data_IF_922146173874
#
_entry.id   IF_922146173874
#
_cell.length_a   1.000
_cell.length_b   1.000
_cell.length_c   1.000
_cell.angle_alpha   90.00
_cell.angle_beta   90.00
_cell.angle_gamma   90.00
#
_symmetry.space_group_name_H-M   'P 1'
#
loop_
_entity.id
_entity.type
_entity.pdbx_description
1 polymer ?
#
# COMPACT_ATOMS: atom_id res chain seq x y z
N UNK A 1 -11.59 13.83 9.73
CA UNK A 1 -11.38 13.81 11.11
C UNK A 1 -9.98 14.70 11.37
N UNK A 2 -10.76 16.13 12.16
CA UNK A 2 -9.43 16.50 12.93
C UNK A 2 -8.87 15.64 13.96
N UNK A 3 -7.40 15.53 14.07
CA UNK A 3 -7.24 14.14 15.15
C UNK A 3 -7.19 15.19 16.53
N UNK A 4 -6.78 16.82 16.63
CA UNK A 4 -6.22 17.13 17.61
C UNK A 4 -7.85 17.31 18.29
N UNK A 5 -8.84 17.56 17.79
CA UNK A 5 -9.84 18.22 18.14
C UNK A 5 -10.71 16.45 18.58
N UNK A 6 -9.98 15.79 18.34
CA UNK A 6 -10.56 14.39 19.06
C UNK A 6 -9.48 13.46 19.90
N UNK A 7 -8.62 14.00 20.48
CA UNK A 7 -7.80 14.15 21.45
C UNK A 7 -6.75 12.75 21.02
N UNK A 8 -6.62 12.82 19.57
CA UNK A 8 -5.21 11.43 19.15
C UNK A 8 -4.34 12.87 18.51
N UNK A 9 -3.63 13.54 18.89
CA UNK A 9 -3.06 14.44 18.39
C UNK A 9 -1.37 13.72 18.86
N UNK A 10 -1.32 12.57 20.05
CA UNK A 10 -0.20 11.94 20.11
C UNK A 10 -0.38 9.93 19.79
N UNK A 11 -0.83 9.93 19.42
CA UNK A 11 -1.60 8.47 18.87
C UNK A 11 -0.30 7.80 17.89
N UNK A 12 0.54 9.39 16.96
CA UNK A 12 1.39 8.58 16.43
C UNK A 12 2.34 9.35 16.22
N UNK A 13 3.72 8.98 15.86
CA UNK A 13 4.95 10.20 15.31
C UNK A 13 4.54 11.65 14.26
N UNK A 14 4.31 12.29 14.07
CA UNK A 14 3.78 13.20 13.13
C UNK A 14 4.93 13.48 12.01
N UNK A 15 4.80 14.38 11.13
CA UNK A 15 5.98 14.48 10.07
C UNK A 15 6.45 13.52 8.91
N UNK A 16 7.31 13.11 8.39
CA UNK A 16 8.14 12.26 7.78
C UNK A 16 7.89 10.93 7.62
N UNK A 17 6.74 10.95 7.02
CA UNK A 17 5.79 9.53 7.21
C UNK A 17 6.47 8.34 6.48
N UNK A 18 6.75 8.99 4.98
CA UNK A 18 7.33 7.93 4.17
C UNK A 18 8.71 7.87 4.34
N UNK A 19 9.60 8.54 4.89
CA UNK A 19 11.23 8.48 5.32
C UNK A 19 11.39 8.02 6.87
N UNK A 20 10.29 7.77 7.32
CA UNK A 20 10.61 6.58 8.65
C UNK A 20 10.34 5.04 7.86
N UNK A 21 8.40 5.37 7.52
CA UNK A 21 8.42 4.02 7.05
C UNK A 21 9.45 3.32 5.72
N UNK A 22 9.88 4.14 4.73
CA UNK A 22 10.41 3.60 4.28
C UNK A 22 11.93 2.71 4.83
N UNK A 23 12.73 3.80 5.56
CA UNK A 23 13.73 3.30 6.63
C UNK A 23 13.29 2.17 7.29
N UNK A 24 12.52 1.94 8.04
CA UNK A 24 11.50 0.56 8.47
C UNK A 24 11.18 -0.92 8.28
N UNK A 25 10.94 -0.49 6.67
CA UNK A 25 10.50 -1.36 5.87
C UNK A 25 11.45 -2.02 5.48
N UNK A 26 12.65 -1.28 4.74
CA UNK A 26 13.99 -1.61 4.47
C UNK A 26 14.76 -2.10 5.25
N UNK A 27 14.85 -1.82 6.96
CA UNK A 27 15.42 -2.40 7.52
C UNK A 27 15.00 -4.06 8.18
N UNK A 28 13.87 -3.85 8.12
CA UNK A 28 12.54 -5.36 8.11
C UNK A 28 13.12 -6.44 7.24
N UNK A 29 12.66 -5.98 5.48
CA UNK A 29 13.09 -6.40 4.34
C UNK A 29 14.52 -7.31 4.44
N UNK A 30 15.31 -6.50 4.92
CA UNK A 30 16.66 -6.99 5.21
C UNK A 30 17.25 -7.90 5.60
N UNK A 31 16.74 -7.81 7.14
CA UNK A 31 16.99 -8.47 8.53
C UNK A 31 16.04 -10.21 7.92
N UNK A 32 15.07 -9.92 7.09
CA UNK A 32 14.18 -10.97 6.84
C UNK A 32 14.83 -11.80 5.40
N UNK A 33 15.57 -11.19 4.45
CA UNK A 33 16.12 -11.68 3.25
C UNK A 33 16.53 -12.87 2.80
N UNK A 34 15.68 -14.03 2.15
CA UNK A 34 16.06 -15.52 1.89
C UNK A 34 16.80 -15.58 1.08
N UNK A 35 16.73 -14.40 -0.41
CA UNK A 35 17.12 -14.75 -1.37
C UNK A 35 17.60 -13.24 -1.77
N UNK A 36 18.30 -12.79 -2.66
CA UNK A 36 18.77 -11.87 -3.45
C UNK A 36 17.76 -11.21 -4.80
N UNK A 37 16.77 -10.43 -4.33
CA UNK A 37 15.94 -9.89 -5.45
C UNK A 37 15.57 -8.75 -6.26
N UNK A 38 16.41 -8.99 -7.25
CA UNK A 38 17.53 -7.17 -7.71
C UNK A 38 16.31 -6.12 -8.02
N UNK A 39 15.09 -6.94 -7.89
CA UNK A 39 14.00 -5.67 -8.29
C UNK A 39 13.49 -5.09 -7.02
N UNK A 40 13.42 -6.01 -6.01
CA UNK A 40 13.40 -5.20 -4.78
C UNK A 40 14.35 -4.44 -4.53
N UNK A 41 15.65 -4.65 -4.56
CA UNK A 41 17.37 -3.18 -4.36
C UNK A 41 16.75 -2.41 -5.30
N UNK A 42 16.27 -2.32 -6.76
CA UNK A 42 15.74 -1.55 -7.16
C UNK A 42 14.63 -0.57 -6.91
N UNK A 43 13.45 -0.96 -6.35
CA UNK A 43 13.08 -0.22 -5.75
C UNK A 43 13.15 0.32 -4.64
N UNK A 44 13.97 -0.18 -3.59
CA UNK A 44 13.98 0.38 -2.26
C UNK A 44 15.18 1.92 -3.09
N UNK A 45 16.02 1.76 -3.94
CA UNK A 45 17.12 2.66 -3.96
C UNK A 45 16.18 3.87 -4.83
N UNK A 46 15.34 2.91 -6.14
CA UNK A 46 13.93 4.05 -6.77
C UNK A 46 13.14 4.84 -5.44
N UNK A 47 12.74 4.09 -4.29
CA UNK A 47 11.87 5.23 -3.41
C UNK A 47 12.89 6.23 -2.86
N UNK A 48 14.26 5.72 -2.05
CA UNK A 48 15.07 6.74 -1.95
C UNK A 48 15.60 8.27 -2.21
N UNK A 49 15.39 7.75 -3.96
CA UNK A 49 15.67 8.58 -4.62
C UNK A 49 14.50 10.12 -5.27
N UNK A 50 13.81 9.21 -5.10
CA UNK A 50 12.29 9.90 -5.50
C UNK A 50 11.23 10.00 -4.65
N UNK A 51 12.05 10.18 -3.77
CA UNK A 51 11.01 10.32 -2.27
C UNK A 51 10.44 12.04 -2.43
N UNK A 52 8.89 12.30 -2.48
CA UNK A 52 8.31 13.42 -2.62
C UNK A 52 8.49 14.25 -1.22
N UNK A 53 9.43 15.34 -1.50
CA UNK A 53 9.40 16.43 0.01
C UNK A 53 8.02 16.47 0.88
N UNK A 54 8.50 15.90 2.34
CA UNK A 54 7.14 16.35 3.12
C UNK A 54 6.60 17.15 2.94
N UNK A 55 5.18 17.01 2.93
CA UNK A 55 3.89 18.62 2.76
C UNK A 55 3.39 18.48 3.91
N UNK A 56 4.14 17.88 5.23
CA UNK A 56 3.21 18.07 6.58
C UNK A 56 1.80 17.86 6.88
N UNK A 57 1.29 17.00 5.79
CA UNK A 57 0.11 16.37 5.92
C UNK A 57 0.11 15.48 6.60
N UNK A 58 -0.66 15.55 7.69
CA UNK A 58 -0.99 14.54 9.10
C UNK A 58 -2.25 13.75 8.86
N UNK A 59 -2.75 12.59 8.85
CA UNK A 59 -3.89 12.29 9.15
C UNK A 59 -4.24 10.48 10.42
N UNK A 60 -5.31 10.67 10.61
CA UNK A 60 -5.28 8.71 10.91
C UNK A 60 -5.01 8.21 9.93
N UNK A 61 -4.24 6.89 9.86
CA UNK A 61 -4.66 6.42 9.05
C UNK A 61 -4.92 4.99 9.82
N UNK A 62 -5.19 4.32 8.68
CA UNK A 62 -5.97 2.72 9.57
C UNK A 62 -4.69 1.88 9.34
N UNK A 63 -3.71 2.27 8.31
CA UNK A 63 -2.72 1.32 7.95
C UNK A 63 -2.90 -0.16 7.16
N UNK A 64 -4.33 -0.76 7.19
CA UNK A 64 -4.61 -1.72 6.76
C UNK A 64 -6.45 -1.27 5.61
N UNK A 65 -6.38 -0.32 5.25
CA UNK A 65 -7.63 -0.16 4.84
C UNK A 65 -8.28 -0.80 3.78
N UNK A 66 -8.99 -1.69 3.54
CA UNK A 66 -9.70 -2.52 2.60
C UNK A 66 -11.05 -3.04 2.85
N UNK A 67 -11.99 -3.46 1.72
CA UNK A 67 -13.02 -3.86 1.96
C UNK A 67 -13.36 -5.20 2.74
N UNK A 68 -12.81 -6.05 2.88
CA UNK A 68 -12.55 -6.71 4.37
C UNK A 68 -12.67 -6.79 5.31
N UNK A 69 -12.30 -5.19 5.71
CA UNK A 69 -12.18 -4.42 7.27
C UNK A 69 -13.49 -3.65 7.48
N UNK A 70 -14.42 -3.48 6.19
CA UNK A 70 -15.25 -2.45 6.42
C UNK A 70 -16.75 -3.96 6.72
N UNK A 71 -17.51 -3.14 7.65
CA UNK A 71 -18.53 -3.57 8.06
C UNK A 71 -19.89 -3.10 7.35
N UNK A 72 -21.30 -3.44 6.40
CA UNK A 72 -22.10 -2.66 5.61
C UNK A 72 -23.36 -3.40 6.22
N UNK A 73 -24.16 -2.06 6.33
CA UNK A 73 -25.36 -2.36 6.26
C UNK A 73 -26.57 -3.39 5.49
N UNK A 74 -27.25 -4.26 6.45
CA UNK A 74 -27.95 -4.77 5.25
C UNK A 74 -28.86 -4.42 4.43
N UNK A 75 -28.87 -5.15 3.07
CA UNK A 75 -29.95 -4.11 2.48
C UNK A 75 -29.03 -3.27 1.58
N UNK A 76 -28.17 -2.33 1.98
CA UNK A 76 -27.58 -1.09 1.66
C UNK A 76 -25.91 -0.61 1.35
N UNK A 77 -25.78 -0.40 0.41
CA UNK A 77 -23.93 -0.02 0.26
C UNK A 77 -23.71 1.06 1.23
N UNK A 78 -23.95 0.99 2.10
CA UNK A 78 -23.44 1.87 3.16
C UNK A 78 -22.47 1.08 4.29
N UNK A 79 -21.07 1.31 4.82
CA UNK A 79 -19.84 1.47 5.82
C UNK A 79 -21.07 1.86 7.31
N UNK A 80 -20.87 1.11 8.11
CA UNK A 80 -21.33 1.22 9.74
C UNK A 80 -20.28 0.89 10.44
N UNK A 81 -18.84 0.15 10.04
CA UNK A 81 -18.17 -0.03 10.63
C UNK A 81 -16.44 -0.31 9.67
N UNK A 82 -15.86 0.10 9.99
CA UNK A 82 -14.09 0.17 9.93
C UNK A 82 -13.61 -0.63 10.93
N UNK A 83 -12.91 -1.84 10.77
CA UNK A 83 -12.69 -3.45 11.71
C UNK A 83 -11.01 -2.56 11.60
N UNK A 84 -10.61 -3.49 12.87
CA UNK A 84 -8.99 -3.84 12.54
C UNK A 84 -8.27 -2.90 12.41
N UNK A 85 -8.55 -1.67 13.61
CA UNK A 85 -7.45 -0.52 13.87
C UNK A 85 -6.45 -0.97 14.43
N UNK A 86 -5.64 -1.98 14.28
CA UNK A 86 -4.33 -2.42 15.00
C UNK A 86 -2.78 -1.95 14.57
N UNK A 87 -3.33 -1.39 13.31
CA UNK A 87 -2.30 -0.90 12.69
C UNK A 87 -2.47 0.80 12.37
N UNK A 88 -3.59 1.14 12.78
CA UNK A 88 -3.73 2.45 12.44
C UNK A 88 -2.55 3.42 13.12
N UNK A 89 -2.30 4.50 12.95
CA UNK A 89 -1.54 5.48 13.38
C UNK A 89 -1.29 6.86 12.83
N UNK A 90 -0.89 7.78 13.26
CA UNK A 90 -0.79 9.18 12.51
C UNK A 90 0.09 9.02 11.39
N UNK A 91 -0.20 9.37 10.51
CA UNK A 91 0.80 9.15 9.08
C UNK A 91 0.01 10.03 7.68
N UNK A 92 0.80 9.89 6.49
CA UNK A 92 0.17 10.48 5.77
C UNK A 92 -0.72 9.73 5.00
N UNK A 93 -1.75 10.69 4.64
CA UNK A 93 -3.06 9.83 4.16
C UNK A 93 -2.77 9.11 3.15
N UNK A 94 -2.57 9.81 1.69
CA UNK A 94 -2.54 8.80 0.65
C UNK A 94 -1.67 7.65 0.74
N UNK A 95 -0.97 6.96 2.48
CA UNK A 95 -0.56 6.06 2.24
C UNK A 95 -1.56 4.91 2.19
N UNK A 96 -2.61 5.14 2.97
CA UNK A 96 -4.25 4.18 2.74
C UNK A 96 -4.72 4.38 1.76
N UNK A 97 -5.00 5.10 0.90
CA UNK A 97 -5.29 5.16 -0.27
C UNK A 97 -4.22 4.53 -1.43
N UNK A 98 -2.96 4.72 -1.77
CA UNK A 98 -2.16 4.00 -2.31
C UNK A 98 -2.11 2.33 -2.31
N UNK A 99 -2.38 2.10 -0.40
CA UNK A 99 -2.77 0.40 -0.39
C UNK A 99 -3.28 -0.27 -0.73
N UNK A 100 -4.64 0.82 -1.13
CA UNK A 100 -5.91 0.22 -1.42
C UNK A 100 -6.01 0.10 -2.79
N UNK A 101 -5.25 1.31 -3.77
CA UNK A 101 -5.18 0.98 -4.85
C UNK A 101 -4.49 -0.23 -5.31
N UNK A 102 -3.01 -0.19 -4.68
CA UNK A 102 -2.26 -1.15 -5.20
C UNK A 102 -2.75 -2.75 -4.75
N UNK A 103 -3.94 -2.85 -4.09
CA UNK A 103 -4.58 -3.95 -4.01
C UNK A 103 -5.08 -4.47 -5.35
N UNK A 104 -6.01 -3.34 -5.64
CA UNK A 104 -6.36 -3.26 -7.06
C UNK A 104 -5.61 -3.62 -8.65
N UNK A 105 -4.05 -3.41 -8.46
CA UNK A 105 -3.19 -4.07 -9.43
C UNK A 105 -2.83 -5.31 -9.23
N UNK A 106 -3.02 -5.55 -8.09
CA UNK A 106 -2.81 -7.32 -8.13
C UNK A 106 -3.37 -8.04 -8.62
N UNK A 107 -3.09 -9.31 -9.23
CA UNK A 107 -3.25 -10.46 -10.00
C UNK A 107 -4.82 -10.59 -9.06
N UNK A 108 -6.12 -11.48 -9.91
CA UNK A 108 -6.59 -11.97 -8.83
C UNK A 108 -6.60 -13.13 -8.35
N UNK A 109 -5.61 -13.72 -9.06
CA UNK A 109 -5.29 -15.29 -8.95
C UNK A 109 -4.14 -15.37 -8.33
N UNK A 110 -3.70 -14.29 -7.52
CA UNK A 110 -2.01 -14.42 -6.90
C UNK A 110 -2.27 -14.49 -5.60
N UNK A 111 -3.19 -15.01 -5.12
CA UNK A 111 -3.25 -15.35 -3.38
C UNK A 111 -4.15 -14.14 -2.75
N UNK A 112 -3.58 -13.20 -3.68
CA UNK A 112 -4.20 -11.91 -3.20
C UNK A 112 -5.86 -12.00 -4.10
N UNK A 113 -6.46 -11.42 -3.36
CA UNK A 113 -8.26 -11.26 -3.84
C UNK A 113 -8.38 -9.63 -4.65
N UNK A 114 -7.13 -9.46 -5.57
CA UNK A 114 -6.64 -8.21 -6.08
C UNK A 114 -7.59 -7.91 -7.50
N UNK A 115 -7.88 -7.23 -8.21
CA UNK A 115 -8.58 -6.26 -9.02
C UNK A 115 -8.06 -6.89 -10.54
N UNK A 116 -6.66 -6.85 -10.65
CA UNK A 116 -5.66 -7.16 -12.30
C UNK A 116 -6.24 -8.55 -12.61
N UNK A 117 -6.38 -7.95 -13.98
CA UNK A 117 -6.87 -8.75 -15.21
C UNK A 117 -8.07 -8.37 -15.22
N UNK A 118 -8.66 -7.82 -13.41
CA UNK A 118 -10.68 -8.17 -14.14
C UNK A 118 -11.16 -6.88 -15.28
N UNK A 119 -12.53 -6.72 -16.07
CA UNK A 119 -12.48 -5.80 -16.66
C UNK A 119 -13.27 -5.08 -15.45
N UNK A 120 -12.81 -3.84 -15.17
CA UNK A 120 -13.40 -3.08 -14.22
C UNK A 120 -14.40 -2.17 -14.67
N UNK A 121 -14.43 -2.12 -15.80
CA UNK A 121 -15.58 -1.30 -16.50
C UNK A 121 -16.83 -2.32 -16.64
N UNK A 122 -16.16 -3.00 -17.05
CA UNK A 122 -17.68 -3.94 -17.30
C UNK A 122 -18.59 -4.83 -16.25
N UNK A 123 -17.66 -4.67 -15.19
CA UNK A 123 -18.08 -4.96 -13.78
C UNK A 123 -18.69 -3.96 -13.27
N UNK A 124 -18.66 -2.64 -13.60
CA UNK A 124 -19.17 -1.31 -12.80
C UNK A 124 -18.33 -0.99 -11.61
N UNK A 125 -17.15 -1.26 -12.03
CA UNK A 125 -15.94 -0.56 -10.90
C UNK A 125 -15.27 0.86 -11.78
N UNK A 126 -14.79 1.88 -10.72
CA UNK A 126 -14.15 2.57 -11.25
C UNK A 126 -12.77 2.31 -11.52
N UNK A 127 -12.76 3.11 -12.56
CA UNK A 127 -11.38 3.33 -13.23
C UNK A 127 -10.44 3.64 -11.80
N UNK A 128 -8.74 3.64 -11.81
CA UNK A 128 -8.23 3.68 -10.95
C UNK A 128 -8.03 5.22 -10.36
N UNK A 129 -8.07 6.01 -11.93
CA UNK A 129 -7.75 7.41 -11.98
C UNK A 129 -9.00 8.15 -11.41
N UNK A 130 -10.49 7.20 -11.93
CA UNK A 130 -11.63 8.57 -11.34
C UNK A 130 -11.47 8.18 -9.73
N UNK A 131 -11.42 7.09 -9.05
CA UNK A 131 -11.36 6.61 -7.71
C UNK A 131 -10.28 7.70 -7.33
N UNK A 132 -9.46 8.33 -7.67
CA UNK A 132 -8.22 9.25 -7.28
C UNK A 132 -8.79 10.51 -7.21
N UNK A 133 -9.19 10.91 -8.66
CA UNK A 133 -10.16 11.88 -8.83
C UNK A 133 -10.93 12.66 -7.28
N UNK A 134 -12.14 11.60 -7.28
CA UNK A 134 -13.01 11.32 -6.19
C UNK A 134 -12.45 11.63 -5.18
N UNK A 135 -11.42 10.98 -4.34
CA UNK A 135 -10.88 10.96 -3.29
C UNK A 135 -10.25 12.50 -3.12
N UNK A 136 -9.73 13.51 -4.34
CA UNK A 136 -8.96 14.36 -4.10
C UNK A 136 -9.98 15.76 -4.43
N UNK A 137 -11.21 15.37 -4.71
CA UNK A 137 -12.71 16.15 -4.69
C UNK A 137 -13.13 15.94 -3.18
N UNK A 138 -13.05 15.16 -2.56
CA UNK A 138 -13.86 14.88 -1.04
C UNK A 138 -13.02 15.66 -0.43
N UNK A 139 -11.59 15.44 -0.62
CA UNK A 139 -10.59 16.35 0.25
C UNK A 139 -10.31 17.60 0.31
N UNK A 140 -10.65 18.18 -0.78
CA UNK A 140 -10.66 19.67 -1.27
C UNK A 140 -9.50 19.84 -2.16
N UNK A 141 -8.54 18.60 -2.48
CA UNK A 141 -7.62 19.07 -3.12
C UNK A 141 -7.49 19.32 -4.55
N UNK A 142 -6.71 19.73 -5.44
CA UNK A 142 -6.52 19.42 -6.78
C UNK A 142 -6.43 18.21 -7.02
N UNK A 143 -5.30 17.64 -7.02
CA UNK A 143 -4.82 16.82 -7.47
C UNK A 143 -3.43 16.03 -6.31
N UNK A 144 -3.20 14.29 -7.09
CA UNK A 144 -1.98 14.19 -5.86
C UNK A 144 -0.83 13.92 -7.43
N UNK A 145 -0.04 14.95 -6.90
CA UNK A 145 1.41 14.92 -7.32
C UNK A 145 1.86 13.48 -6.79
N UNK A 146 3.02 13.03 -7.85
CA UNK A 146 4.08 11.59 -7.19
C UNK A 146 3.27 10.41 -6.93
N UNK A 147 2.10 10.37 -7.48
CA UNK A 147 1.59 9.17 -7.54
C UNK A 147 1.98 7.61 -7.79
N UNK A 148 3.03 7.43 -8.55
CA UNK A 148 3.54 6.54 -9.29
C UNK A 148 4.51 6.38 -7.50
N UNK A 149 5.05 7.04 -6.69
CA UNK A 149 5.77 7.26 -5.58
C UNK A 149 5.02 6.40 -4.88
N UNK A 150 4.10 6.91 -4.21
CA UNK A 150 2.71 6.42 -3.02
C UNK A 150 2.74 5.42 -3.62
N UNK A 151 2.31 4.86 -5.02
CA UNK A 151 1.93 3.31 -5.21
C UNK A 151 3.29 2.09 -5.10
N UNK A 152 4.66 3.01 -5.35
CA UNK A 152 6.10 2.05 -5.17
C UNK A 152 6.03 1.48 -3.99
N UNK A 153 5.88 2.75 -2.87
CA UNK A 153 5.75 2.20 -1.82
C UNK A 153 5.11 1.39 -1.39
N UNK A 154 3.96 1.39 -2.02
CA UNK A 154 2.61 0.60 -1.07
C UNK A 154 3.02 -0.97 -1.78
N UNK A 155 3.22 -1.39 -2.84
CA UNK A 155 3.91 -2.68 -3.05
C UNK A 155 5.21 -2.77 -2.55
N UNK A 156 6.61 -1.65 -2.08
CA UNK A 156 7.52 -2.51 -1.27
C UNK A 156 7.00 -2.79 0.07
N UNK A 157 6.29 -2.11 0.81
CA UNK A 157 5.30 -2.70 2.03
C UNK A 157 5.09 -3.79 1.64
N UNK A 158 4.45 -4.35 0.98
CA UNK A 158 3.45 -4.99 0.79
C UNK A 158 5.01 -6.24 0.94
N UNK A 159 5.63 -6.43 -0.44
CA UNK A 159 6.94 -6.94 -0.21
C UNK A 159 7.48 -7.69 1.18
N UNK A 160 7.69 -6.11 2.08
CA UNK A 160 8.68 -6.37 3.28
C UNK A 160 7.76 -7.56 3.96
N UNK A 161 6.37 -6.80 4.23
CA UNK A 161 5.47 -7.92 4.75
C UNK A 161 5.32 -9.62 4.84
N UNK A 162 5.27 -9.68 3.46
CA UNK A 162 5.17 -10.95 2.62
C UNK A 162 6.60 -11.58 2.72
N UNK A 163 7.87 -10.96 2.60
CA UNK A 163 9.04 -11.57 3.33
C UNK A 163 9.06 -11.90 4.49
N UNK A 164 8.63 -11.16 5.54
CA UNK A 164 8.60 -11.36 6.81
C UNK A 164 8.25 -12.08 7.70
N UNK A 165 6.95 -12.87 7.23
CA UNK A 165 5.96 -13.76 7.20
C UNK A 165 6.70 -15.21 6.23
N UNK A 166 6.96 -14.93 5.21
CA UNK A 166 8.04 -16.23 4.65
C UNK A 166 9.25 -16.59 5.53
N UNK A 167 10.12 -15.59 5.86
CA UNK A 167 11.36 -16.33 6.87
C UNK A 167 10.82 -16.61 8.18
N UNK A 168 9.96 -16.40 8.75
CA UNK A 168 9.54 -16.40 10.17
C UNK A 168 9.30 -18.42 9.86
N UNK A 169 7.97 -18.51 8.51
CA UNK A 169 7.86 -20.01 8.68
C UNK A 169 9.45 -20.49 7.94
N UNK A 170 10.15 -20.30 7.46
CA UNK A 170 11.51 -21.27 7.11
C UNK A 170 12.25 -21.28 8.37
N UNK A 171 12.23 -20.17 9.32
CA UNK A 171 12.55 -20.60 10.80
C UNK A 171 11.41 -21.52 11.52
N UNK A 172 10.37 -22.26 10.84
CA UNK A 172 9.95 -23.11 11.94
C UNK A 172 8.81 -22.59 12.46
N UNK A 173 8.46 -21.54 12.64
CA UNK A 173 7.67 -20.50 13.08
C UNK A 173 6.29 -20.58 12.55
N UNK A 174 6.32 -20.85 11.51
CA UNK A 174 4.84 -20.69 10.84
C UNK A 174 3.84 -22.18 11.38
N UNK A 175 2.43 -21.34 11.42
CA UNK A 175 1.53 -22.27 11.57
C UNK A 175 0.95 -23.24 10.42
N UNK A 176 1.32 -22.41 9.12
CA UNK A 176 1.09 -23.37 8.15
C UNK A 176 2.70 -23.26 6.93
N UNK A 177 2.93 -24.05 6.60
CA UNK A 177 4.03 -24.02 6.01
C UNK A 177 3.64 -24.24 4.26
N UNK A 178 3.07 -24.34 4.16
CA UNK A 178 2.36 -24.91 2.52
C UNK A 178 1.84 -23.61 2.34
N UNK A 179 0.85 -22.65 3.39
CA UNK A 179 0.57 -21.18 3.08
C UNK A 179 1.78 -20.44 2.95
N UNK A 180 3.10 -20.51 3.54
CA UNK A 180 4.12 -19.81 3.52
C UNK A 180 5.04 -19.76 2.40
N UNK A 181 5.20 -20.72 1.67
CA UNK A 181 5.57 -21.12 0.14
C UNK A 181 5.10 -19.81 -1.15
N UNK A 182 3.88 -19.72 -0.25
CA UNK A 182 2.74 -18.89 -1.42
C UNK A 182 3.49 -17.12 -0.94
N UNK A 183 3.77 -16.81 -0.04
CA UNK A 183 4.46 -15.46 0.20
C UNK A 183 5.78 -15.07 -0.28
N UNK A 184 6.64 -16.22 -0.26
CA UNK A 184 7.69 -16.34 -0.83
C UNK A 184 8.00 -16.08 -2.63
N UNK A 185 6.35 -16.57 -2.95
CA UNK A 185 6.62 -16.43 -4.71
C UNK A 185 5.50 -14.86 -4.75
N UNK A 186 4.87 -14.60 -3.72
CA UNK A 186 4.23 -13.51 -3.27
C UNK A 186 5.40 -12.11 -4.00
N UNK A 187 6.36 -11.74 -2.86
CA UNK A 187 7.57 -11.25 -2.86
C UNK A 187 7.75 -11.29 -4.27
N UNK A 188 8.22 -12.22 -5.30
CA UNK A 188 8.93 -12.19 -6.81
C UNK A 188 7.67 -11.22 -7.44
N UNK A 189 6.67 -11.61 -7.34
CA UNK A 189 4.66 -11.23 -8.44
C UNK A 189 5.19 -9.54 -7.83
N UNK A 190 5.36 -9.18 -6.44
CA UNK A 190 5.18 -8.27 -6.23
C UNK A 190 6.48 -6.79 -6.72
N UNK A 191 7.65 -7.45 -6.98
CA UNK A 191 9.06 -7.28 -7.48
C UNK A 191 8.51 -6.44 -8.78
N UNK A 192 8.28 -7.37 -9.02
CA UNK A 192 8.06 -7.68 -10.85
C UNK A 192 7.11 -6.60 -11.14
N UNK A 193 5.46 -6.08 -10.46
CA UNK A 193 4.84 -5.36 -10.43
C UNK A 193 5.22 -3.89 -10.47
N UNK A 194 6.27 -3.79 -9.58
CA UNK A 194 6.51 -3.09 -9.24
C UNK A 194 8.14 -2.04 -9.85
N UNK A 195 8.46 -2.76 -10.27
CA UNK A 195 9.68 -2.46 -11.19
C UNK A 195 8.90 -2.22 -12.82
N UNK A 196 7.64 -3.00 -13.06
CA UNK A 196 6.91 -2.34 -14.10
C UNK A 196 6.72 -0.83 -13.86
N UNK A 197 5.91 -0.88 -12.72
CA UNK A 197 5.37 0.85 -12.16
C UNK A 197 6.51 1.70 -12.34
N UNK A 198 7.76 1.81 -11.88
CA UNK A 198 8.43 2.55 -11.78
C UNK A 198 9.34 2.66 -12.97
N UNK A 199 9.42 1.38 -13.71
CA UNK A 199 10.17 1.46 -15.12
C UNK A 199 9.09 1.86 -16.15
N UNK A 200 7.99 2.17 -16.19
CA UNK A 200 7.09 3.01 -17.12
C UNK A 200 7.73 4.14 -17.52
N UNK A 201 8.41 4.81 -18.53
CA UNK A 201 8.54 5.94 -18.33
C UNK A 201 7.50 6.76 -18.34
N UNK A 202 7.22 8.15 -17.82
CA UNK A 202 6.54 9.01 -17.89
C UNK A 202 6.17 9.48 -19.71
N UNK A 203 5.70 8.32 -20.43
CA UNK A 203 5.21 8.70 -21.44
C UNK A 203 3.52 9.74 -21.67
N UNK A 204 3.56 10.59 -20.79
CA UNK A 204 2.75 11.77 -20.55
C UNK A 204 3.18 12.87 -20.14
N UNK A 205 4.14 13.63 -20.79
CA UNK A 205 4.64 15.32 -20.48
C UNK A 205 4.23 15.00 -22.04
N UNK A 206 3.57 15.83 -22.23
CA UNK A 206 3.64 17.08 -23.40
C UNK A 206 2.76 16.36 -24.83
N UNK A 207 1.31 16.36 -24.60
CA UNK A 207 -0.07 17.11 -25.70
C UNK A 207 -0.91 17.84 -24.90
#
# INVERSE_FOLDING_TARGET
VDVDAVGLGDFGKPGSYFERQLTRWAGQYRASETETIADIDRLIAWLETHMPADDGRVSLVHGDYRLDNMMFAPGAPKVIAVLDWELSTLGHPFADLAYQCMQWRLPHASGFRGLGGVDRAAAGLPSEEAYVTDYCRRRGIEKIDNWTFFLAFAFFRLAAICQGVYRRALDGNASNPEKAKTYGQAVKLIAILAAELIGRKNSRKES
#
